data_IF_148269100605
#
_entry.id   IF_148269100605
#
_cell.length_a   1.000
_cell.length_b   1.000
_cell.length_c   1.000
_cell.angle_alpha   90.00
_cell.angle_beta   90.00
_cell.angle_gamma   90.00
#
_symmetry.space_group_name_H-M   'P 1'
#
loop_
_entity.id
_entity.type
_entity.pdbx_description
1 polymer ?
#
# COMPACT_ATOMS: atom_id res chain seq x y z
N UNK A 1 14.00 -16.16 -15.82
CA UNK A 1 14.27 -15.41 -15.59
C UNK A 1 14.49 -15.05 -15.41
N UNK A 2 14.34 -14.31 -15.57
CA UNK A 2 14.21 -13.92 -15.46
C UNK A 2 14.15 -13.17 -15.15
N UNK A 3 14.29 -12.67 -14.95
CA UNK A 3 14.34 -11.72 -14.66
C UNK A 3 14.05 -11.26 -14.52
N UNK A 4 14.30 -10.81 -14.55
CA UNK A 4 14.20 -9.94 -14.53
C UNK A 4 14.04 -9.07 -14.28
N UNK A 5 14.36 -8.60 -14.46
CA UNK A 5 14.25 -7.87 -14.82
C UNK A 5 14.11 -7.18 -15.02
N UNK A 6 14.23 -7.31 -15.38
CA UNK A 6 13.39 -6.25 -16.11
C UNK A 6 12.76 -5.97 -15.83
N UNK A 7 12.22 -6.55 -15.72
CA UNK A 7 10.94 -6.13 -15.23
C UNK A 7 11.27 -4.98 -14.91
N UNK A 8 12.04 -3.99 -14.95
CA UNK A 8 12.43 -2.66 -14.82
C UNK A 8 12.14 -1.80 -15.80
N UNK A 9 12.41 -1.32 -16.64
CA UNK A 9 12.28 -0.78 -17.92
C UNK A 9 10.90 -0.18 -17.82
N UNK A 10 9.86 -1.09 -18.59
CA UNK A 10 8.16 -1.32 -17.98
C UNK A 10 7.86 -0.75 -17.00
N UNK A 11 8.59 -1.30 -16.00
CA UNK A 11 8.20 -1.03 -14.79
C UNK A 11 8.21 0.35 -14.21
N UNK A 12 9.30 0.73 -14.99
CA UNK A 12 9.68 2.43 -14.79
C UNK A 12 8.77 3.10 -14.01
N UNK A 13 7.16 3.41 -14.47
CA UNK A 13 6.27 4.00 -14.14
C UNK A 13 5.54 3.55 -13.46
N UNK A 14 5.63 2.25 -12.69
CA UNK A 14 5.02 1.34 -11.74
C UNK A 14 5.74 1.10 -10.30
N UNK A 15 5.04 1.28 -9.03
CA UNK A 15 6.17 0.83 -8.51
C UNK A 15 5.60 -0.72 -7.65
N UNK A 16 6.64 -1.27 -7.36
CA UNK A 16 6.49 -2.58 -6.63
C UNK A 16 5.46 -2.54 -5.63
N UNK A 17 5.35 -3.86 -5.23
CA UNK A 17 4.39 -4.50 -4.47
C UNK A 17 5.28 -3.63 -3.34
N UNK A 18 6.22 -3.67 -2.86
CA UNK A 18 7.08 -2.57 -1.48
C UNK A 18 6.82 -1.53 -1.47
N UNK A 19 6.99 -0.73 -2.44
CA UNK A 19 6.68 0.83 -2.47
C UNK A 19 4.95 0.93 -2.41
N UNK A 20 4.29 0.34 -2.96
CA UNK A 20 2.68 -0.33 -2.69
C UNK A 20 2.72 0.51 -0.85
N UNK A 21 3.28 -1.03 0.01
CA UNK A 21 2.69 -0.93 0.79
C UNK A 21 3.82 0.13 1.53
N UNK A 22 4.70 0.31 1.42
CA UNK A 22 5.67 1.69 2.07
C UNK A 22 3.99 2.81 2.42
N UNK A 23 4.08 2.90 0.51
CA UNK A 23 2.49 4.12 0.53
C UNK A 23 2.04 4.07 1.41
N UNK A 24 0.90 2.61 1.88
CA UNK A 24 -0.24 2.79 2.43
C UNK A 24 0.29 2.58 3.75
N UNK A 25 1.51 2.05 4.43
CA UNK A 25 2.17 2.55 5.36
C UNK A 25 2.14 4.27 5.62
N UNK A 26 2.62 5.01 5.23
CA UNK A 26 2.49 6.30 5.37
C UNK A 26 1.13 6.88 5.44
N UNK A 27 0.33 6.21 4.91
CA UNK A 27 -1.37 6.94 4.91
C UNK A 27 -1.84 6.51 5.92
N UNK A 28 -1.86 5.07 6.44
CA UNK A 28 -1.77 4.75 7.57
C UNK A 28 -1.61 5.55 9.30
N UNK A 29 -0.32 5.84 8.84
CA UNK A 29 0.32 6.42 9.99
C UNK A 29 -0.14 7.87 10.09
N UNK A 30 -0.38 8.58 8.83
CA UNK A 30 -0.78 9.87 8.91
C UNK A 30 -2.21 10.42 9.27
N UNK A 31 -2.86 9.24 9.24
CA UNK A 31 -4.22 9.37 9.72
C UNK A 31 -4.22 9.07 11.10
N UNK A 32 -3.14 8.13 11.58
CA UNK A 32 -3.41 8.03 12.99
C UNK A 32 -2.61 8.95 13.85
N UNK A 33 -1.50 10.13 13.07
CA UNK A 33 -0.62 11.17 14.08
C UNK A 33 -0.44 11.91 13.55
N UNK A 34 -1.40 12.31 12.49
CA UNK A 34 -1.36 13.55 11.60
C UNK A 34 0.64 13.59 11.11
N UNK A 35 1.46 13.02 11.46
CA UNK A 35 2.60 13.21 10.86
C UNK A 35 3.22 11.83 10.44
N UNK A 36 4.53 11.99 9.86
CA UNK A 36 4.92 10.77 9.72
C UNK A 36 6.64 10.60 9.61
N UNK A 37 7.09 9.69 10.34
CA UNK A 37 8.19 9.84 10.20
C UNK A 37 9.07 8.33 9.62
N UNK A 38 10.34 8.43 9.08
CA UNK A 38 10.75 7.28 8.76
C UNK A 38 11.04 6.03 10.12
N UNK A 39 10.74 6.21 11.72
CA UNK A 39 10.87 5.39 12.05
C UNK A 39 9.42 5.15 12.48
N UNK A 40 8.52 5.33 12.22
CA UNK A 40 7.41 5.39 12.06
C UNK A 40 6.93 3.99 11.38
N UNK A 41 7.55 4.04 9.88
CA UNK A 41 7.45 3.53 8.86
C UNK A 41 8.05 1.94 9.26
N UNK A 42 9.35 2.25 9.71
CA UNK A 42 10.29 0.85 10.32
C UNK A 42 9.57 -0.03 11.56
N UNK A 43 9.04 0.86 12.25
CA UNK A 43 8.32 0.06 13.26
C UNK A 43 7.05 -0.63 12.49
N UNK A 44 6.12 0.15 11.58
CA UNK A 44 4.74 -0.91 11.34
C UNK A 44 5.24 -1.51 10.33
N UNK A 45 6.07 -1.26 9.57
CA UNK A 45 6.37 -2.19 8.42
C UNK A 45 7.70 -3.64 9.04
N UNK A 46 8.13 -3.60 10.17
CA UNK A 46 9.06 -4.44 10.78
C UNK A 46 10.21 -4.46 9.80
N UNK A 47 11.20 -3.61 9.13
CA UNK A 47 12.17 -3.12 8.49
C UNK A 47 12.89 -2.51 8.99
N UNK A 48 14.26 -2.68 8.20
CA UNK A 48 15.22 -2.26 9.27
C UNK A 48 15.12 -0.86 8.40
N UNK A 49 16.00 0.05 9.16
CA UNK A 49 15.73 1.51 8.99
C UNK A 49 17.00 1.90 7.31
N UNK A 50 17.72 1.01 7.41
CA UNK A 50 18.42 1.33 5.35
C UNK A 50 17.11 0.87 4.39
N UNK A 51 16.20 -0.30 5.13
CA UNK A 51 15.40 -0.43 3.89
C UNK A 51 14.56 0.63 3.89
N UNK A 52 14.16 0.87 5.42
CA UNK A 52 13.27 2.61 5.07
C UNK A 52 13.84 3.37 3.89
N UNK A 53 15.05 3.86 4.35
CA UNK A 53 15.80 4.93 3.81
C UNK A 53 15.96 4.96 2.25
N UNK A 54 16.18 3.25 1.73
CA UNK A 54 15.99 3.01 0.55
C UNK A 54 14.86 3.03 -0.37
N UNK A 55 14.00 2.40 0.15
CA UNK A 55 12.78 2.70 -0.90
C UNK A 55 12.30 4.31 -0.35
N UNK A 56 12.25 5.13 0.64
CA UNK A 56 11.90 6.70 0.47
C UNK A 56 12.24 7.56 -0.05
N UNK A 57 14.05 6.97 -0.19
CA UNK A 57 14.85 7.63 -1.45
C UNK A 57 13.82 7.42 -3.07
N UNK A 58 13.43 5.98 -3.35
CA UNK A 58 13.26 5.58 -4.99
C UNK A 58 11.52 6.27 -4.92
N UNK A 59 11.14 6.56 -3.56
CA UNK A 59 9.66 6.86 -3.76
C UNK A 59 9.74 8.19 -4.02
N UNK A 60 10.54 8.98 -3.26
CA UNK A 60 10.76 10.44 -3.37
C UNK A 60 11.19 10.39 -5.12
N UNK A 61 12.33 9.99 -5.53
CA UNK A 61 12.41 10.51 -6.98
C UNK A 61 11.43 10.14 -7.99
N UNK A 62 10.12 9.04 -7.31
CA UNK A 62 9.68 9.14 -8.29
C UNK A 62 8.20 10.06 -8.36
N UNK A 63 8.40 10.97 -7.34
CA UNK A 63 7.32 11.84 -7.38
C UNK A 63 5.66 11.12 -6.06
N UNK A 64 6.30 10.09 -5.42
CA UNK A 64 5.38 10.35 -4.71
C UNK A 64 5.43 10.64 -3.35
N UNK A 65 6.13 11.03 -3.16
CA UNK A 65 6.73 11.43 -1.56
C UNK A 65 7.42 12.69 -1.31
N UNK A 66 7.78 13.13 -0.65
CA UNK A 66 8.77 14.34 0.15
C UNK A 66 8.97 14.51 1.43
N UNK A 67 10.11 14.99 1.52
CA UNK A 67 11.09 14.94 2.90
C UNK A 67 11.38 16.00 3.41
N UNK A 68 10.48 16.90 4.35
CA UNK A 68 10.91 17.79 5.22
C UNK A 68 11.77 18.04 5.56
N UNK A 69 12.19 19.44 5.90
CA UNK A 69 13.15 19.78 6.49
C UNK A 69 13.17 18.98 7.85
N UNK A 70 12.74 19.10 8.66
CA UNK A 70 12.31 18.21 10.08
C UNK A 70 12.05 16.53 9.57
N UNK A 71 12.48 16.32 8.43
CA UNK A 71 12.88 15.02 8.06
C UNK A 71 11.31 14.55 8.31
N UNK A 72 10.60 15.46 8.15
CA UNK A 72 8.63 14.53 8.26
C UNK A 72 8.20 13.86 7.20
N UNK A 73 7.58 12.88 6.27
CA UNK A 73 7.57 12.45 5.06
C UNK A 73 5.96 13.04 4.79
N UNK A 74 5.95 13.69 3.97
CA UNK A 74 4.44 14.25 3.17
C UNK A 74 4.52 13.66 2.37
N UNK A 75 3.29 12.48 1.55
CA UNK A 75 2.62 12.36 0.20
C UNK A 75 1.95 13.32 -1.02
N UNK A 76 2.71 13.48 -1.94
CA UNK A 76 2.61 13.99 -2.98
C UNK A 76 0.98 14.00 -3.21
N UNK A 77 0.61 14.56 -4.12
CA UNK A 77 -0.81 14.40 -4.76
C UNK A 77 -0.41 12.56 -5.24
N UNK A 78 0.28 12.29 -5.84
CA UNK A 78 0.48 11.12 -6.71
C UNK A 78 0.41 10.16 -5.88
N UNK A 79 1.48 10.61 -4.58
CA UNK A 79 1.74 9.76 -3.53
C UNK A 79 0.02 9.40 -3.01
N UNK A 80 -0.42 10.22 -2.64
CA UNK A 80 -1.64 10.01 -1.76
C UNK A 80 -2.94 9.21 -2.53
N UNK A 81 -2.90 9.76 -3.65
CA UNK A 81 -3.96 9.34 -4.82
C UNK A 81 -3.40 7.27 -4.39
N UNK A 82 -2.41 7.36 -4.85
CA UNK A 82 -1.88 5.92 -5.14
C UNK A 82 -2.31 4.81 -3.72
N UNK A 83 -1.21 5.48 -2.55
CA UNK A 83 -1.61 4.96 -1.42
C UNK A 83 -3.18 4.85 -0.98
N UNK A 84 -4.40 5.83 -1.20
CA UNK A 84 -5.92 5.57 -1.15
C UNK A 84 -5.88 4.31 -2.01
N UNK A 85 -5.71 4.08 -3.09
CA UNK A 85 -6.13 2.86 -4.12
C UNK A 85 -5.68 1.85 -3.60
N UNK A 86 -4.37 1.58 -2.92
CA UNK A 86 -4.11 0.42 -2.23
C UNK A 86 -4.63 0.14 -1.28
N UNK A 87 -4.95 1.15 -0.36
CA UNK A 87 -5.91 0.88 1.09
C UNK A 87 -6.74 0.43 0.79
N UNK A 88 -7.84 1.13 -0.61
CA UNK A 88 -9.27 0.90 -0.70
C UNK A 88 -8.97 -0.79 -0.94
N UNK A 89 -8.17 -1.41 -2.18
CA UNK A 89 -8.47 -2.77 -2.45
C UNK A 89 -7.96 -3.19 -0.81
N UNK A 90 -7.14 -3.19 -0.37
CA UNK A 90 -6.83 -4.30 1.42
C UNK A 90 -8.32 -4.17 1.74
N UNK A 91 -8.93 -3.01 1.79
CA UNK A 91 -10.01 -3.01 2.64
C UNK A 91 -11.60 -4.04 2.26
N UNK A 92 -11.44 -3.65 0.78
CA UNK A 92 -12.50 -4.32 -0.05
C UNK A 92 -12.45 -5.96 -0.02
N UNK A 93 -10.70 -6.14 -0.66
CA UNK A 93 -10.40 -7.88 0.01
C UNK A 93 -10.75 -8.43 0.93
N UNK A 94 -10.51 -7.62 2.53
CA UNK A 94 -10.51 -8.01 3.60
C UNK A 94 -11.94 -8.42 4.07
N UNK A 95 -13.00 -6.95 3.60
CA UNK A 95 -14.14 -7.17 4.31
C UNK A 95 -14.62 -8.62 3.68
N UNK A 96 -14.48 -8.85 2.20
CA UNK A 96 -14.74 -9.88 1.31
C UNK A 96 -14.65 -11.20 2.06
N UNK A 97 -13.19 -11.43 2.29
CA UNK A 97 -12.66 -12.51 2.89
C UNK A 97 -13.40 -12.84 4.46
N UNK A 98 -13.44 -11.64 4.96
CA UNK A 98 -14.40 -11.66 6.49
C UNK A 98 -15.79 -12.16 6.05
N UNK A 99 -16.56 -11.87 4.99
CA UNK A 99 -17.52 -12.32 5.09
C UNK A 99 -18.27 -13.76 4.44
N UNK A 100 -16.70 -14.01 3.73
CA UNK A 100 -16.83 -15.22 3.28
C UNK A 100 -16.64 -16.51 4.63
N UNK A 101 -15.96 -15.81 5.59
CA UNK A 101 -15.98 -16.66 6.87
C UNK A 101 -14.77 -17.14 7.34
N UNK A 102 -13.11 -15.95 6.30
CA UNK A 102 -12.20 -16.12 6.98
C UNK A 102 -12.12 -15.37 8.38
N UNK A 103 -10.98 -15.81 8.91
CA UNK A 103 -10.82 -15.19 10.18
C UNK A 103 -10.14 -13.53 10.27
N UNK A 104 -10.60 -12.45 11.01
CA UNK A 104 -10.06 -11.51 10.72
C UNK A 104 -8.32 -11.37 10.55
N UNK A 105 -7.75 -11.98 11.52
CA UNK A 105 -6.43 -12.15 11.33
C UNK A 105 -6.06 -12.50 9.96
N UNK A 106 -6.61 -13.48 8.93
CA UNK A 106 -5.69 -14.41 8.15
C UNK A 106 -6.53 -13.47 7.06
N UNK A 107 -7.86 -12.62 7.04
CA UNK A 107 -8.07 -12.18 6.02
C UNK A 107 -7.46 -10.73 5.95
N UNK A 108 -6.48 -9.97 6.82
CA UNK A 108 -5.82 -9.17 6.73
C UNK A 108 -4.72 -9.40 6.12
N UNK A 109 -3.84 -10.59 6.26
CA UNK A 109 -2.77 -10.71 6.18
C UNK A 109 -2.93 -11.34 4.52
N UNK A 110 -3.81 -12.06 4.19
CA UNK A 110 -3.78 -12.39 2.44
C UNK A 110 -4.25 -11.29 1.91
N UNK A 111 -5.03 -10.14 2.19
CA UNK A 111 -5.15 -9.36 1.83
C UNK A 111 -4.02 -8.32 1.68
N UNK A 112 -3.39 -8.23 2.28
CA UNK A 112 -2.07 -7.73 1.84
C UNK A 112 -1.33 -7.95 0.86
N UNK A 113 -1.34 -9.59 0.36
CA UNK A 113 -1.18 -9.66 -0.42
C UNK A 113 -1.46 -9.62 -2.03
N UNK A 114 -2.80 -9.96 -1.82
CA UNK A 114 -3.94 -9.89 -3.19
C UNK A 114 -4.29 -8.90 -3.94
N UNK A 115 -3.90 -7.92 -2.61
CA UNK A 115 -4.13 -6.04 -3.35
C UNK A 115 -3.38 -5.97 -4.18
N UNK A 116 -2.18 -6.66 -4.47
CA UNK A 116 -1.12 -6.06 -5.77
C UNK A 116 -1.57 -7.20 -6.47
N UNK A 117 -2.17 -7.93 -6.72
CA UNK A 117 -2.00 -9.10 -7.62
C UNK A 117 -3.63 -8.86 -8.54
N UNK A 118 -4.51 -8.95 -7.44
CA UNK A 118 -6.06 -8.42 -7.81
C UNK A 118 -6.57 -7.38 -8.83
N UNK A 119 -6.99 -8.57 -10.10
CA UNK A 119 -7.50 -7.31 -11.21
C UNK A 119 -8.51 -6.49 -11.06
N UNK A 120 -8.92 -5.52 -12.01
CA UNK A 120 -9.88 -4.39 -11.85
C UNK A 120 -10.96 -5.26 -11.73
N UNK A 121 -11.46 -5.75 -12.65
CA UNK A 121 -12.31 -6.80 -12.51
C UNK A 121 -13.36 -7.37 -11.36
N UNK A 122 -11.94 -8.31 -10.71
CA UNK A 122 -12.36 -8.90 -9.64
C UNK A 122 -12.42 -8.46 -8.47
N UNK A 123 -11.56 -7.09 -8.76
CA UNK A 123 -11.85 -6.81 -7.40
C UNK A 123 -13.40 -5.44 -7.69
N UNK A 124 -13.70 -4.89 -8.60
CA UNK A 124 -14.94 -4.47 -8.84
C UNK A 124 -16.25 -5.71 -7.96
N UNK A 125 -16.07 -6.87 -8.37
CA UNK A 125 -16.48 -8.02 -8.15
C UNK A 125 -16.72 -8.15 -6.72
N UNK A 126 -15.58 -7.87 -6.30
CA UNK A 126 -15.67 -7.92 -4.36
C UNK A 126 -16.35 -6.76 -4.21
N UNK A 127 -16.25 -6.10 -4.39
CA UNK A 127 -16.96 -4.75 -4.14
C UNK A 127 -18.29 -4.67 -4.24
N UNK A 128 -18.60 -4.82 -5.63
CA UNK A 128 -20.29 -5.30 -5.23
C UNK A 128 -20.96 -6.69 -4.82
N UNK A 129 -20.09 -7.94 -4.16
CA UNK A 129 -20.43 -8.24 -3.26
C UNK A 129 -20.90 -8.32 -2.13
N UNK A 130 -19.48 -7.50 -1.42
CA UNK A 130 -19.61 -6.75 -0.06
C UNK A 130 -20.39 -5.17 -0.12
N UNK A 131 -20.36 -4.58 -0.75
CA UNK A 131 -21.61 -3.68 -0.95
C UNK A 131 -22.94 -4.18 -1.51
N UNK A 132 -23.12 -4.63 -1.68
CA UNK A 132 -24.23 -4.77 -2.49
C UNK A 132 -25.21 -5.44 -1.56
N UNK A 133 -24.49 -6.23 -0.34
CA UNK A 133 -25.49 -6.49 0.26
C UNK A 133 -25.81 -5.14 1.32
N UNK A 134 -25.40 -4.28 0.97
CA UNK A 134 -25.66 -2.89 1.79
C UNK A 134 -24.95 -3.19 3.51
N UNK A 135 -24.15 -3.50 3.60
CA UNK A 135 -23.30 -4.05 4.71
C UNK A 135 -22.90 -2.57 5.26
N UNK A 136 -22.95 -1.78 4.53
CA UNK A 136 -22.12 -0.65 5.10
C UNK A 136 -23.29 0.84 5.78
#
# INVERSE_FOLDING_TARGET
MMHNENQEGPNSAMIHESGENYLKAILVLQRRNGFVRSLDVARMLKVTKPSVSNALKRLHNRGYLDMKEDKLIVLTELGQKTAEQVYEKHSVIKACLIRMGVDADIADKDACQMEHVVSQETLERMQAFVGGENCY
#
